data_IF_479741232009
#
_entry.id   IF_479741232009
#
_cell.length_a   1.000
_cell.length_b   1.000
_cell.length_c   1.000
_cell.angle_alpha   90.00
_cell.angle_beta   90.00
_cell.angle_gamma   90.00
#
_symmetry.space_group_name_H-M   'P 1'
#
loop_
_entity.id
_entity.type
_entity.pdbx_description
1 polymer ?
#
# COMPACT_ATOMS: atom_id res chain seq x y z
N UNK A 1 14.58 9.13 -11.77
CA UNK A 1 14.34 7.44 -11.32
C UNK A 1 15.51 7.50 -10.52
N UNK A 2 14.83 7.16 -9.00
CA UNK A 2 15.66 6.79 -7.99
C UNK A 2 16.84 5.35 -8.25
N UNK A 3 18.06 5.46 -7.82
CA UNK A 3 18.44 3.92 -8.02
C UNK A 3 18.28 3.40 -7.03
N UNK A 4 17.88 2.10 -6.35
CA UNK A 4 17.34 1.30 -5.47
C UNK A 4 19.17 1.36 -4.74
N UNK A 5 19.20 1.96 -3.73
CA UNK A 5 20.78 2.17 -2.99
C UNK A 5 20.74 0.30 -2.13
N UNK A 6 21.83 -0.13 -2.21
CA UNK A 6 22.54 -1.17 -0.94
C UNK A 6 21.22 -1.29 0.25
N UNK A 7 20.45 -0.25 1.39
CA UNK A 7 19.91 0.62 1.83
C UNK A 7 18.60 -0.02 1.46
N UNK A 8 17.57 -0.40 2.02
CA UNK A 8 16.05 -0.05 2.06
C UNK A 8 15.99 1.02 2.77
N UNK A 9 15.21 1.88 2.06
CA UNK A 9 14.52 3.27 3.14
C UNK A 9 12.96 3.14 3.86
N UNK A 10 12.31 2.39 2.96
CA UNK A 10 10.92 1.78 3.41
C UNK A 10 10.63 0.18 2.32
N UNK A 11 9.24 0.17 3.49
CA UNK A 11 8.93 -0.92 2.58
C UNK A 11 7.05 -0.94 2.77
N UNK A 12 6.37 -1.09 1.57
CA UNK A 12 5.00 -0.75 1.50
C UNK A 12 4.46 -1.89 0.73
N UNK A 13 3.30 -2.66 1.71
CA UNK A 13 2.59 -3.85 1.87
C UNK A 13 0.77 -3.11 1.37
N UNK A 14 0.86 -3.76 0.58
CA UNK A 14 -1.04 -3.49 0.26
C UNK A 14 -1.59 -5.37 0.71
N UNK A 15 -2.88 -5.75 1.48
CA UNK A 15 -3.36 -6.61 1.21
C UNK A 15 -5.03 -6.59 0.61
N UNK A 16 -5.02 -7.34 -0.09
CA UNK A 16 -7.10 -7.03 -0.34
C UNK A 16 -7.43 -8.14 0.81
N UNK A 17 -8.64 -7.55 1.30
CA UNK A 17 -9.42 -7.94 1.89
C UNK A 17 -11.18 -7.85 1.58
N UNK A 18 -11.67 -8.88 1.45
CA UNK A 18 -13.05 -8.71 0.55
C UNK A 18 -14.02 -9.03 1.41
N UNK A 19 -13.52 -9.69 2.95
CA UNK A 19 -14.52 -9.47 3.90
C UNK A 19 -14.64 -8.89 4.89
N UNK A 20 -13.85 -7.44 4.60
CA UNK A 20 -13.91 -6.14 5.52
C UNK A 20 -13.81 -6.90 7.22
N UNK A 21 -12.73 -7.46 7.40
CA UNK A 21 -12.09 -8.36 8.61
C UNK A 21 -11.86 -6.81 9.90
N UNK A 22 -11.39 -5.86 8.82
CA UNK A 22 -10.93 -4.82 9.93
C UNK A 22 -11.60 -3.27 9.51
N UNK A 23 -12.60 -3.39 9.91
CA UNK A 23 -13.39 -2.17 9.30
C UNK A 23 -13.02 -0.80 10.33
N UNK A 24 -12.60 -1.12 11.23
CA UNK A 24 -12.55 0.42 12.57
C UNK A 24 -11.34 0.15 12.21
N UNK A 25 -10.30 -0.33 11.31
CA UNK A 25 -8.90 0.24 11.16
C UNK A 25 -9.13 1.62 10.65
N UNK A 26 -8.21 2.56 10.77
CA UNK A 26 -7.27 3.18 9.67
C UNK A 26 -6.56 3.06 8.74
N UNK A 27 -6.22 1.77 8.64
CA UNK A 27 -5.23 1.26 7.78
C UNK A 27 -5.91 0.54 7.01
N UNK A 28 -7.58 0.17 7.22
CA UNK A 28 -8.18 -0.52 6.21
C UNK A 28 -9.54 -0.29 5.51
N UNK A 29 -9.91 0.17 4.00
CA UNK A 29 -10.92 0.68 3.26
C UNK A 29 -10.78 0.25 2.13
N UNK A 30 -11.54 0.68 1.19
CA UNK A 30 -11.83 0.08 -0.26
C UNK A 30 -11.47 -1.03 -0.65
N UNK A 31 -11.65 -1.97 0.58
CA UNK A 31 -11.45 -3.57 0.18
C UNK A 31 -10.28 -3.61 0.26
N UNK A 32 -9.02 -3.40 0.89
CA UNK A 32 -7.68 -3.17 0.90
C UNK A 32 -6.81 -2.59 2.38
N UNK A 33 -6.25 -3.20 2.55
CA UNK A 33 -4.90 -3.27 4.13
C UNK A 33 -3.61 -2.06 3.41
N UNK A 34 -3.54 -1.43 4.18
CA UNK A 34 -2.48 -0.30 3.66
C UNK A 34 -1.79 -0.81 4.58
N UNK A 35 0.27 -0.53 4.77
CA UNK A 35 0.89 -0.54 5.33
C UNK A 35 2.09 -0.03 5.08
N UNK A 36 3.23 0.53 5.56
CA UNK A 36 4.29 1.03 5.20
C UNK A 36 5.42 1.12 6.80
N UNK A 37 6.59 0.56 6.05
CA UNK A 37 7.51 0.34 7.54
C UNK A 37 8.47 0.21 6.62
N UNK A 38 9.35 0.94 7.93
CA UNK A 38 10.75 1.59 8.43
C UNK A 38 12.03 0.60 8.71
N UNK A 39 13.38 0.59 8.34
CA UNK A 39 14.25 0.07 9.09
C UNK A 39 14.54 -0.09 10.66
N UNK A 40 14.62 -0.57 11.27
CA UNK A 40 14.31 -0.46 12.85
C UNK A 40 12.86 -0.69 13.22
N UNK A 41 12.01 -0.58 12.46
CA UNK A 41 10.77 -0.67 13.03
C UNK A 41 9.36 -1.54 12.53
N UNK A 42 9.09 -2.88 13.31
CA UNK A 42 8.62 -3.51 13.02
C UNK A 42 6.93 -3.45 12.64
N UNK A 43 6.88 -2.28 13.20
CA UNK A 43 5.22 -1.70 13.15
C UNK A 43 4.93 -0.99 12.22
N UNK A 44 3.47 -1.09 11.72
CA UNK A 44 3.32 -0.28 10.51
C UNK A 44 2.99 1.51 10.92
N UNK A 45 3.89 1.82 10.12
CA UNK A 45 3.94 3.46 10.48
C UNK A 45 3.36 4.50 10.05
N UNK A 46 2.15 4.26 8.65
CA UNK A 46 0.93 5.15 8.42
C UNK A 46 0.14 4.76 9.16
N UNK A 47 -0.64 6.26 9.47
CA UNK A 47 -1.40 6.74 10.37
C UNK A 47 -3.18 6.39 9.86
N UNK A 48 -3.28 6.93 8.64
CA UNK A 48 -4.76 6.73 7.78
C UNK A 48 -4.15 6.38 6.52
N UNK A 49 -5.38 5.26 6.20
CA UNK A 49 -4.78 4.57 4.41
C UNK A 49 -5.18 5.97 3.54
N UNK A 50 -6.18 6.87 4.03
CA UNK A 50 -6.74 8.11 3.07
C UNK A 50 -6.14 8.88 2.81
N UNK A 51 -5.13 9.36 3.76
CA UNK A 51 -4.53 9.91 4.14
C UNK A 51 -2.69 10.18 3.30
N UNK A 52 -2.29 8.92 3.84
CA UNK A 52 -0.77 8.48 3.18
C UNK A 52 -1.06 7.79 2.21
N UNK A 53 -1.95 6.88 1.76
CA UNK A 53 -1.94 6.15 0.89
C UNK A 53 -2.70 6.26 -0.46
N UNK A 54 -3.82 6.68 0.07
CA UNK A 54 -5.39 6.60 -1.29
C UNK A 54 -5.16 7.86 -2.47
N UNK A 55 -4.50 8.75 -1.80
CA UNK A 55 -4.19 10.08 -3.21
C UNK A 55 -2.98 9.55 -4.09
N UNK A 56 -1.81 8.96 -3.83
CA UNK A 56 -0.90 8.12 -4.85
C UNK A 56 -1.70 7.00 -5.45
N UNK A 57 -2.69 6.10 -4.86
CA UNK A 57 -3.72 5.14 -5.62
C UNK A 57 -4.79 5.22 -6.32
N UNK A 58 -5.00 6.52 -5.97
CA UNK A 58 -6.49 6.68 -7.48
C UNK A 58 -6.36 6.87 -8.36
N UNK A 59 -5.46 7.34 -9.26
CA UNK A 59 -5.15 7.27 -10.46
C UNK A 59 -5.17 5.77 -11.02
N UNK A 60 -4.78 4.40 -10.15
CA UNK A 60 -4.95 3.67 -10.43
C UNK A 60 -6.35 2.50 -9.63
N UNK A 61 -7.37 3.33 -9.10
CA UNK A 61 -8.83 3.08 -8.80
C UNK A 61 -9.39 1.72 -9.64
N UNK A 62 -9.58 2.05 -10.76
CA UNK A 62 -9.80 1.19 -12.05
C UNK A 62 -9.18 -0.05 -12.15
N UNK A 63 -7.89 0.15 -12.01
CA UNK A 63 -7.33 -1.25 -11.15
C UNK A 63 -7.13 -1.91 -10.47
N UNK A 64 -8.01 -2.07 -9.33
CA UNK A 64 -8.40 -1.91 -8.11
C UNK A 64 -7.05 -1.50 -7.35
N UNK A 65 -6.89 -0.36 -7.37
CA UNK A 65 -6.00 0.31 -6.59
C UNK A 65 -4.40 -0.11 -6.82
N UNK A 66 -4.21 -0.82 -7.88
CA UNK A 66 -2.89 -1.74 -8.22
C UNK A 66 -2.56 -0.69 -9.52
N UNK A 67 -1.53 -0.36 -9.68
CA UNK A 67 -0.62 0.07 -11.17
C UNK A 67 -0.36 -1.14 -12.00
N UNK A 68 -0.89 -2.29 -11.98
CA UNK A 68 -0.64 -3.58 -13.08
C UNK A 68 0.51 -3.26 -14.02
N UNK A 69 0.48 -1.90 -14.77
CA UNK A 69 0.82 -1.64 -16.03
C UNK A 69 2.51 -1.60 -15.52
N UNK A 70 2.72 -1.66 -14.27
CA UNK A 70 4.26 -1.58 -14.08
C UNK A 70 5.03 -3.35 -13.83
N UNK A 71 3.89 -3.91 -14.20
CA UNK A 71 4.75 -5.67 -13.96
C UNK A 71 4.17 -6.34 -15.15
N UNK A 72 4.61 -6.34 -16.18
CA UNK A 72 4.59 -7.34 -17.15
C UNK A 72 3.95 -8.43 -17.39
N UNK A 73 4.93 -9.38 -16.13
CA UNK A 73 4.30 -10.54 -15.77
C UNK A 73 2.89 -11.09 -15.02
N UNK A 74 1.92 -9.86 -14.72
CA UNK A 74 0.63 -9.79 -14.33
C UNK A 74 -0.66 -9.85 -15.37
N UNK A 75 0.23 -9.70 -16.82
CA UNK A 75 -0.91 -10.27 -17.79
C UNK A 75 -0.81 -11.04 -18.91
#
# INVERSE_FOLDING_TARGET
MQRATDNILQTFVMIKDSQNRFAESAQWGDGWGWALFKPGNAMNVSTDYKKDCLGCHTPAKDSDWVYVEGYPTLR
#
